data_IF_091002771443
#
_entry.id   IF_091002771443
#
_cell.length_a   1.000
_cell.length_b   1.000
_cell.length_c   1.000
_cell.angle_alpha   90.00
_cell.angle_beta   90.00
_cell.angle_gamma   90.00
#
_symmetry.space_group_name_H-M   'P 1'
#
loop_
_entity.id
_entity.type
_entity.pdbx_description
1 polymer ?
#
# COMPACT_ATOMS: atom_id res chain seq x y z
N UNK A 1 -2.32 28.08 -71.40
CA UNK A 1 -2.75 27.30 -70.30
C UNK A 1 -1.47 27.71 -69.17
N UNK A 2 -2.30 28.15 -68.09
CA UNK A 2 -1.60 27.84 -66.90
C UNK A 2 -1.81 26.36 -65.93
N UNK A 3 -0.73 25.42 -65.58
CA UNK A 3 -0.81 24.57 -64.88
C UNK A 3 -0.55 24.88 -63.56
N UNK A 4 -1.36 24.53 -62.32
CA UNK A 4 -1.48 24.97 -61.22
C UNK A 4 -0.42 24.05 -60.40
N UNK A 5 1.08 25.06 -60.06
CA UNK A 5 2.02 24.52 -59.43
C UNK A 5 1.50 24.05 -57.86
N UNK A 6 1.24 22.83 -58.04
CA UNK A 6 1.48 21.74 -56.81
C UNK A 6 2.40 21.93 -56.00
N UNK A 7 2.03 22.20 -54.71
CA UNK A 7 3.71 22.36 -53.88
C UNK A 7 3.98 20.93 -53.22
N UNK A 8 4.62 20.66 -54.44
CA UNK A 8 4.99 19.21 -54.29
C UNK A 8 6.13 19.35 -52.97
N UNK A 9 5.87 19.29 -51.91
CA UNK A 9 6.25 18.80 -50.36
C UNK A 9 7.94 19.04 -50.48
N UNK A 10 8.10 20.65 -49.99
CA UNK A 10 8.98 21.01 -49.58
C UNK A 10 9.15 20.64 -47.82
N UNK A 11 9.93 19.46 -47.17
CA UNK A 11 9.35 19.45 -46.19
C UNK A 11 10.72 20.43 -45.53
N UNK A 12 9.66 20.74 -44.59
CA UNK A 12 10.93 22.11 -44.19
C UNK A 12 11.83 20.91 -42.94
N UNK A 13 12.97 21.14 -42.94
CA UNK A 13 14.05 20.31 -42.29
C UNK A 13 15.01 21.45 -41.75
N UNK A 14 15.53 21.34 -40.52
CA UNK A 14 16.62 22.54 -39.86
C UNK A 14 17.84 21.58 -40.09
N UNK A 15 18.80 22.38 -40.33
CA UNK A 15 20.17 21.69 -40.60
C UNK A 15 20.40 21.29 -39.28
N UNK A 16 21.97 20.49 -39.35
CA UNK A 16 22.36 19.44 -38.11
C UNK A 16 22.72 20.93 -37.19
N UNK A 17 23.03 21.53 -37.71
CA UNK A 17 24.05 22.91 -36.56
C UNK A 17 22.99 23.96 -35.92
N UNK A 18 21.38 24.03 -36.86
CA UNK A 18 20.56 24.30 -36.27
C UNK A 18 19.45 23.58 -35.50
N UNK A 19 19.38 22.53 -35.76
CA UNK A 19 18.97 21.38 -35.02
C UNK A 19 19.96 21.01 -33.25
N UNK A 20 20.98 21.45 -33.49
CA UNK A 20 22.07 21.47 -32.10
C UNK A 20 21.90 22.55 -31.54
N UNK A 21 21.75 23.96 -31.95
CA UNK A 21 21.69 25.05 -31.08
C UNK A 21 20.59 24.93 -30.55
N UNK A 22 19.53 24.49 -31.45
CA UNK A 22 17.98 24.68 -30.63
C UNK A 22 17.64 23.53 -29.39
N UNK A 23 18.54 22.33 -29.40
CA UNK A 23 18.61 21.40 -28.64
C UNK A 23 19.49 21.56 -27.42
N UNK A 24 20.75 22.41 -27.42
CA UNK A 24 21.57 22.85 -26.92
C UNK A 24 20.88 23.82 -26.00
N UNK A 25 20.24 24.64 -26.08
CA UNK A 25 19.59 25.51 -25.88
C UNK A 25 18.46 25.14 -24.10
N UNK A 26 18.03 23.88 -24.52
CA UNK A 26 17.60 22.92 -23.36
C UNK A 26 18.31 21.83 -22.93
N UNK A 27 19.17 21.50 -23.30
CA UNK A 27 19.84 20.68 -22.65
C UNK A 27 20.52 20.72 -21.87
N UNK A 28 20.86 21.57 -21.40
CA UNK A 28 21.88 22.13 -19.87
C UNK A 28 20.40 22.42 -19.18
N UNK A 29 18.96 22.43 -19.13
CA UNK A 29 17.68 22.66 -18.41
C UNK A 29 16.95 21.08 -18.28
N UNK A 30 17.84 20.56 -19.14
CA UNK A 30 17.14 18.69 -19.11
C UNK A 30 17.96 18.06 -18.02
N UNK A 31 18.65 18.62 -16.59
CA UNK A 31 18.77 17.79 -15.98
C UNK A 31 18.32 17.05 -14.90
N UNK A 32 16.93 17.38 -14.76
CA UNK A 32 15.96 16.65 -14.24
C UNK A 32 15.86 14.85 -14.77
N UNK A 33 16.15 14.74 -16.84
CA UNK A 33 15.88 13.53 -16.71
C UNK A 33 17.28 12.76 -16.43
N UNK A 34 17.84 13.59 -16.30
CA UNK A 34 19.98 12.67 -15.97
C UNK A 34 19.40 12.11 -14.05
N UNK A 35 19.16 11.55 -13.83
CA UNK A 35 19.31 11.05 -12.38
C UNK A 35 20.68 10.32 -12.50
N UNK A 36 21.61 10.68 -11.99
CA UNK A 36 22.35 10.25 -11.31
C UNK A 36 22.27 8.52 -11.17
N UNK A 37 23.22 7.55 -11.63
CA UNK A 37 23.04 6.07 -10.98
C UNK A 37 23.00 5.94 -9.72
N UNK A 38 23.49 6.79 -8.78
CA UNK A 38 24.30 6.53 -7.80
C UNK A 38 22.60 6.85 -6.81
N UNK A 39 21.62 7.80 -7.14
CA UNK A 39 20.49 8.48 -6.65
C UNK A 39 19.62 7.60 -6.70
N UNK A 40 19.88 6.79 -7.84
CA UNK A 40 18.92 5.32 -7.97
C UNK A 40 19.23 4.35 -7.34
N UNK A 41 20.40 3.88 -7.02
CA UNK A 41 20.78 2.83 -6.17
C UNK A 41 20.69 3.33 -4.83
N UNK A 42 20.42 4.85 -4.25
CA UNK A 42 20.03 5.56 -3.15
C UNK A 42 18.77 4.65 -2.80
N UNK A 43 17.73 5.28 -3.49
CA UNK A 43 16.67 4.97 -3.23
C UNK A 43 16.09 3.56 -3.28
N UNK A 44 16.41 2.64 -4.25
CA UNK A 44 16.58 1.64 -4.29
C UNK A 44 16.88 1.04 -3.04
N UNK A 45 18.19 1.23 -2.19
CA UNK A 45 18.47 0.62 -0.95
C UNK A 45 17.47 1.00 0.27
N UNK A 46 16.57 2.75 0.00
CA UNK A 46 15.95 2.55 1.19
C UNK A 46 14.63 1.94 0.76
N UNK A 47 14.34 1.83 -0.38
CA UNK A 47 13.36 0.72 -0.79
C UNK A 47 13.26 -0.16 0.16
N UNK A 48 14.19 -1.03 -0.24
CA UNK A 48 14.94 -2.52 0.42
C UNK A 48 14.63 -2.48 1.71
N UNK A 49 15.14 -1.38 2.63
CA UNK A 49 15.23 -1.43 3.78
C UNK A 49 14.08 -0.83 4.46
N UNK A 50 13.11 -0.49 3.98
CA UNK A 50 11.46 -0.20 4.73
C UNK A 50 10.98 -1.51 4.11
N UNK A 51 11.37 -2.10 2.81
CA UNK A 51 10.82 -3.51 2.25
C UNK A 51 11.16 -4.90 3.74
N UNK A 52 12.33 -4.27 4.42
CA UNK A 52 13.14 -5.44 4.73
C UNK A 52 12.30 -5.23 6.96
N UNK A 53 12.38 -4.11 6.83
CA UNK A 53 11.67 -3.24 8.56
C UNK A 53 10.24 -3.71 8.08
N UNK A 54 9.51 -3.55 7.25
CA UNK A 54 7.71 -4.39 7.25
C UNK A 54 7.88 -5.94 7.36
N UNK A 55 8.64 -6.40 6.34
CA UNK A 55 8.81 -8.13 6.56
C UNK A 55 9.17 -8.42 8.10
N UNK A 56 10.25 -8.36 8.82
CA UNK A 56 10.98 -7.99 10.21
C UNK A 56 9.49 -7.90 11.47
N UNK A 57 9.09 -6.53 11.09
CA UNK A 57 8.00 -6.05 12.00
C UNK A 57 6.63 -7.09 11.89
N UNK A 58 6.37 -7.91 10.67
CA UNK A 58 5.53 -8.71 10.78
C UNK A 58 5.55 -10.09 10.68
N UNK A 59 6.57 -10.56 11.11
CA UNK A 59 7.42 -11.58 11.17
C UNK A 59 7.02 -12.15 12.97
N UNK A 60 7.46 -10.98 13.68
CA UNK A 60 7.84 -10.79 14.69
C UNK A 60 6.28 -10.61 15.68
N UNK A 61 5.27 -9.59 14.75
CA UNK A 61 4.19 -9.64 15.32
C UNK A 61 3.50 -10.99 15.11
N UNK A 62 3.24 -11.73 14.18
CA UNK A 62 2.94 -12.74 13.89
C UNK A 62 3.21 -14.12 15.12
N UNK A 63 4.79 -13.69 15.02
CA UNK A 63 5.39 -14.59 16.27
C UNK A 63 4.77 -14.55 17.79
N UNK A 64 4.48 -13.19 17.89
CA UNK A 64 4.01 -12.65 19.17
C UNK A 64 2.53 -13.15 19.45
N UNK A 65 1.80 -13.26 18.41
CA UNK A 65 0.68 -13.50 17.99
C UNK A 65 0.52 -15.15 18.25
N UNK A 66 1.01 -15.93 17.93
CA UNK A 66 1.40 -17.70 17.80
C UNK A 66 1.94 -17.82 19.28
N UNK A 67 2.71 -16.83 19.93
CA UNK A 67 2.86 -17.31 21.61
C UNK A 67 1.84 -16.94 22.37
N UNK A 68 0.95 -16.40 22.31
CA UNK A 68 0.36 -16.23 23.26
C UNK A 68 -0.99 -16.73 22.77
N UNK A 69 -1.15 -17.50 21.99
CA UNK A 69 -2.33 -18.42 21.10
C UNK A 69 -3.69 -17.66 20.84
N UNK A 70 -3.01 -16.40 19.93
CA UNK A 70 -4.31 -15.53 19.33
C UNK A 70 -3.74 -15.61 18.24
N UNK A 71 -5.01 -15.07 17.49
CA UNK A 71 -5.57 -14.84 16.27
C UNK A 71 -5.29 -13.43 15.80
N UNK A 72 -4.90 -12.66 14.92
CA UNK A 72 -4.84 -11.56 13.98
C UNK A 72 -7.02 -11.22 13.66
N UNK A 73 -7.55 -10.29 14.05
CA UNK A 73 -8.71 -10.11 13.58
C UNK A 73 -8.78 -10.69 11.53
N UNK A 74 -7.77 -9.86 10.99
CA UNK A 74 -7.58 -9.97 9.45
C UNK A 74 -7.06 -11.61 8.86
N UNK A 75 -7.27 -12.39 10.02
CA UNK A 75 -6.82 -13.93 9.71
C UNK A 75 -7.83 -15.13 10.40
N UNK A 76 -8.68 -14.42 11.30
CA UNK A 76 -9.70 -14.91 11.81
C UNK A 76 -10.87 -15.29 10.57
N UNK A 77 -11.09 -17.00 10.77
CA UNK A 77 -12.29 -17.79 9.54
C UNK A 77 -13.38 -17.06 10.16
N UNK A 78 -13.95 -16.39 9.48
CA UNK A 78 -15.58 -15.96 9.47
C UNK A 78 -16.53 -17.37 9.33
N UNK A 79 -15.85 -18.23 9.07
CA UNK A 79 -17.23 -19.64 8.69
C UNK A 79 -17.84 -19.72 10.07
N UNK A 80 -19.04 -20.46 9.87
CA UNK A 80 -19.90 -21.00 10.98
C UNK A 80 -20.60 -22.40 10.57
N UNK A 81 -20.67 -23.17 11.99
CA UNK A 81 -21.29 -24.08 11.63
C UNK A 81 -22.96 -23.96 11.27
N UNK A 82 -23.99 -24.56 10.13
CA UNK A 82 -25.09 -24.52 9.62
C UNK A 82 -25.61 -25.93 10.44
N UNK A 83 -24.98 -26.89 10.29
CA UNK A 83 -25.37 -28.13 11.04
C UNK A 83 -24.85 -28.40 12.93
N UNK A 84 -25.80 -28.58 12.95
CA UNK A 84 -25.36 -29.02 14.53
C UNK A 84 -25.50 -27.51 15.13
N UNK A 85 -25.54 -26.26 14.89
CA UNK A 85 -25.11 -25.17 15.38
C UNK A 85 -26.06 -24.86 17.00
N UNK A 86 -26.62 -25.95 17.17
CA UNK A 86 -27.36 -26.18 18.65
C UNK A 86 -26.36 -27.01 19.41
N UNK A 87 -25.38 -28.20 18.98
CA UNK A 87 -24.61 -28.71 19.74
C UNK A 87 -23.41 -27.74 19.90
N UNK A 88 -23.11 -27.24 21.42
CA UNK A 88 -22.07 -27.22 21.56
C UNK A 88 -20.25 -27.47 21.64
N UNK A 89 -20.75 -28.78 22.04
CA UNK A 89 -19.69 -29.66 21.81
C UNK A 89 -19.36 -29.69 20.11
N UNK A 90 -20.00 -29.58 19.44
CA UNK A 90 -19.67 -29.71 17.63
C UNK A 90 -19.40 -28.49 17.14
N UNK A 91 -20.16 -27.09 18.09
CA UNK A 91 -19.43 -25.56 17.81
C UNK A 91 -17.94 -25.56 18.30
N UNK A 92 -17.44 -26.07 19.59
CA UNK A 92 -16.09 -26.01 20.11
C UNK A 92 -15.57 -26.71 19.51
N UNK A 93 -15.47 -27.93 18.79
CA UNK A 93 -14.20 -28.90 17.98
C UNK A 93 -14.52 -27.91 16.78
N UNK A 94 -15.67 -27.44 16.00
CA UNK A 94 -15.65 -26.59 14.64
C UNK A 94 -14.72 -25.69 14.98
N UNK A 95 -14.57 -24.82 15.88
CA UNK A 95 -14.10 -23.39 16.35
C UNK A 95 -12.28 -23.92 16.58
N UNK A 96 -12.04 -25.34 17.20
CA UNK A 96 -10.66 -25.60 17.06
C UNK A 96 -10.14 -26.04 15.89
N UNK A 97 -10.63 -26.04 15.25
CA UNK A 97 -10.46 -26.64 13.85
C UNK A 97 -10.04 -25.43 12.88
N UNK A 98 -11.07 -24.62 13.06
CA UNK A 98 -10.50 -23.16 12.48
C UNK A 98 -9.65 -22.28 12.83
N UNK A 99 -9.40 -22.57 14.30
CA UNK A 99 -7.83 -22.07 15.11
C UNK A 99 -6.94 -22.57 14.41
N UNK A 100 -7.16 -23.59 14.30
CA UNK A 100 -5.61 -24.43 14.18
C UNK A 100 -5.22 -24.36 12.73
N UNK A 101 -6.30 -24.18 11.52
CA UNK A 101 -6.07 -23.11 10.25
C UNK A 101 -5.19 -21.88 10.22
N UNK A 102 -5.63 -21.09 10.76
CA UNK A 102 -5.65 -19.90 11.14
C UNK A 102 -3.72 -19.63 11.61
N UNK A 103 -3.93 -20.66 12.54
CA UNK A 103 -2.11 -20.76 13.21
C UNK A 103 -1.07 -21.67 12.20
N UNK A 104 -1.67 -22.17 11.43
CA UNK A 104 -1.54 -23.01 10.40
C UNK A 104 -0.82 -21.99 9.23
N UNK A 105 -1.85 -20.80 8.88
CA UNK A 105 -1.42 -19.99 7.82
C UNK A 105 -0.42 -18.71 8.24
N UNK A 106 -0.72 -18.54 9.63
CA UNK A 106 0.20 -17.97 10.79
C UNK A 106 2.01 -18.63 10.31
N UNK A 107 2.05 -19.88 10.78
CA UNK A 107 2.96 -19.89 10.39
C UNK A 107 3.78 -20.38 8.85
N UNK A 108 3.24 -20.54 8.25
CA UNK A 108 3.28 -20.48 6.92
C UNK A 108 3.84 -18.70 6.37
N UNK A 109 3.46 -17.95 6.60
CA UNK A 109 3.19 -16.30 6.57
C UNK A 109 5.11 -16.12 7.32
N UNK A 110 5.15 -16.79 8.45
CA UNK A 110 6.38 -16.85 8.69
C UNK A 110 7.84 -17.35 8.07
N UNK A 111 7.49 -18.58 7.49
CA UNK A 111 8.43 -19.33 7.25
C UNK A 111 8.95 -18.10 5.68
N UNK A 112 7.68 -18.03 4.92
CA UNK A 112 7.89 -17.04 3.53
C UNK A 112 8.13 -16.13 3.93
N UNK A 113 8.18 -14.89 5.01
CA UNK A 113 8.43 -13.90 5.03
C UNK A 113 10.29 -14.16 5.76
N UNK A 114 10.72 -15.36 6.34
CA UNK A 114 11.80 -15.79 6.58
C UNK A 114 13.06 -15.84 5.19
N UNK A 115 12.26 -16.67 4.51
CA UNK A 115 12.70 -16.66 3.26
C UNK A 115 12.83 -15.60 1.97
N UNK A 116 12.15 -14.57 2.23
CA UNK A 116 12.00 -13.05 1.75
C UNK A 116 12.93 -12.39 2.21
N UNK A 117 13.04 -12.53 3.55
CA UNK A 117 14.27 -11.41 4.40
C UNK A 117 15.81 -12.13 3.67
N UNK A 118 15.84 -13.42 3.54
CA UNK A 118 17.09 -13.97 3.09
C UNK A 118 17.60 -13.16 1.46
N UNK A 119 16.81 -12.99 0.81
CA UNK A 119 16.76 -12.41 -0.94
C UNK A 119 16.81 -10.96 -0.69
N UNK A 120 15.97 -10.17 0.54
CA UNK A 120 16.14 -9.20 0.44
C UNK A 120 17.32 -8.43 0.93
N UNK A 121 18.26 -8.96 1.96
CA UNK A 121 18.82 -8.74 2.14
C UNK A 121 20.62 -9.03 1.52
N UNK A 122 20.39 -9.98 0.73
CA UNK A 122 20.92 -10.43 -0.66
C UNK A 122 21.17 -9.42 -1.65
N UNK A 123 19.80 -8.38 -1.86
CA UNK A 123 20.12 -7.68 -2.43
C UNK A 123 20.41 -6.17 -1.89
N UNK A 124 20.49 -6.27 -0.51
CA UNK A 124 21.06 -4.87 0.08
C UNK A 124 22.44 -5.25 -0.10
N UNK A 125 22.70 -5.92 0.24
CA UNK A 125 24.33 -5.79 -0.13
C UNK A 125 24.80 -5.91 -1.13
N UNK A 126 24.43 -6.43 -2.42
CA UNK A 126 25.05 -5.89 -3.44
C UNK A 126 24.46 -4.36 -4.10
N UNK A 127 23.70 -4.03 -3.48
CA UNK A 127 23.52 -2.28 -4.19
C UNK A 127 24.33 -1.42 -3.54
N UNK A 128 24.65 -1.98 -2.07
CA UNK A 128 25.31 -1.53 -0.77
C UNK A 128 27.28 -1.24 -1.27
N UNK A 129 27.48 -2.79 -1.81
CA UNK A 129 28.67 -3.00 -2.61
C UNK A 129 29.04 -1.91 -3.94
N UNK A 130 27.99 -1.90 -4.97
CA UNK A 130 27.93 -0.54 -5.56
C UNK A 130 28.06 0.60 -5.67
N UNK A 131 27.50 1.17 -4.19
CA UNK A 131 27.32 2.59 -3.86
C UNK A 131 28.50 2.52 -3.56
N UNK A 132 29.54 1.34 -2.25
CA UNK A 132 30.52 1.43 -2.30
C UNK A 132 32.26 1.77 -3.21
N UNK A 133 31.33 1.05 -4.04
CA UNK A 133 32.75 1.02 -5.33
C UNK A 133 32.64 2.90 -6.50
N UNK A 134 31.37 2.77 -5.71
CA UNK A 134 31.62 4.85 -6.71
C UNK A 134 31.06 5.85 -6.04
N UNK A 135 31.25 5.73 -4.56
CA UNK A 135 31.47 6.61 -3.58
C UNK A 135 32.66 6.60 -2.46
N UNK A 136 33.02 7.61 -1.94
CA UNK A 136 34.26 8.06 -0.63
C UNK A 136 33.47 7.30 0.27
N UNK A 137 34.49 7.15 0.93
CA UNK A 137 34.08 6.16 2.70
C UNK A 137 33.32 7.48 3.65
N UNK A 138 33.41 8.63 3.34
CA UNK A 138 32.78 9.55 4.02
C UNK A 138 31.56 10.03 3.29
N UNK A 139 31.34 10.18 2.16
CA UNK A 139 30.17 10.46 1.86
C UNK A 139 29.49 8.68 1.30
N UNK A 140 29.39 7.71 1.84
CA UNK A 140 28.64 6.87 2.27
C UNK A 140 27.90 6.91 3.11
N UNK A 141 29.15 7.15 4.13
CA UNK A 141 28.97 7.26 6.12
C UNK A 141 27.89 8.22 6.06
N UNK A 142 27.70 9.36 5.76
CA UNK A 142 26.70 10.55 5.72
C UNK A 142 25.57 10.46 4.80
N UNK A 143 25.45 9.44 3.92
CA UNK A 143 24.18 8.66 3.61
C UNK A 143 24.10 7.93 4.04
N UNK A 144 24.23 7.03 5.03
CA UNK A 144 23.88 5.49 5.58
C UNK A 144 23.13 6.63 6.95
N UNK A 145 24.16 7.23 7.53
CA UNK A 145 23.19 8.13 9.03
C UNK A 145 22.50 8.80 8.59
N UNK A 146 21.82 9.73 7.39
CA UNK A 146 20.65 10.06 6.96
C UNK A 146 19.85 8.86 6.50
N UNK A 147 20.10 8.41 6.02
CA UNK A 147 18.88 6.87 5.94
C UNK A 147 18.55 6.29 7.14
N UNK A 148 19.32 6.26 7.93
CA UNK A 148 19.09 5.40 9.36
C UNK A 148 18.08 6.25 9.54
N UNK A 149 18.39 7.66 9.63
CA UNK A 149 17.40 8.53 10.70
C UNK A 149 15.82 8.59 9.87
N UNK A 150 15.63 8.10 9.31
CA UNK A 150 14.50 7.88 8.25
C UNK A 150 14.04 6.80 8.52
N UNK A 151 14.50 5.60 8.56
CA UNK A 151 14.38 3.95 8.78
C UNK A 151 13.70 3.88 10.12
N UNK A 152 14.63 4.47 11.04
CA UNK A 152 14.17 4.41 12.33
C UNK A 152 12.94 5.29 12.98
N UNK A 153 12.63 6.13 12.12
CA UNK A 153 11.21 7.00 12.13
C UNK A 153 10.22 6.04 11.18
N UNK A 154 10.62 5.99 10.56
CA UNK A 154 9.65 4.80 9.85
C UNK A 154 8.97 3.57 10.37
N UNK A 155 10.48 2.49 11.05
CA UNK A 155 10.16 1.74 11.88
C UNK A 155 9.38 1.12 13.41
N UNK A 156 9.28 2.83 14.13
CA UNK A 156 8.85 3.31 15.14
C UNK A 156 7.28 3.71 15.11
N UNK A 157 7.09 4.07 13.91
CA UNK A 157 5.59 4.66 13.11
C UNK A 157 5.35 3.07 13.12
N UNK A 158 5.09 2.15 12.05
CA UNK A 158 5.12 1.10 11.74
C UNK A 158 4.61 -0.25 13.41
N UNK A 159 5.66 -0.15 14.26
CA UNK A 159 5.68 -0.82 15.63
C UNK A 159 4.12 -0.35 16.55
N UNK A 160 4.45 1.11 16.30
CA UNK A 160 2.93 1.94 17.07
C UNK A 160 1.84 1.43 16.07
N UNK A 161 1.58 1.31 14.92
CA UNK A 161 0.24 0.33 14.61
C UNK A 161 0.27 -0.83 14.64
N UNK A 162 1.23 -1.54 14.42
CA UNK A 162 1.22 -2.84 14.82
C UNK A 162 0.89 -3.21 16.53
N UNK A 163 1.64 -2.48 17.55
CA UNK A 163 0.62 -2.59 18.68
C UNK A 163 -0.59 -2.27 19.01
N UNK A 164 -0.52 -0.87 18.84
CA UNK A 164 -2.54 -0.42 18.71
C UNK A 164 -3.11 -1.66 18.28
N UNK A 165 -2.97 -2.81 17.09
CA UNK A 165 -3.84 -3.80 16.12
C UNK A 165 -3.74 -4.88 17.16
N UNK A 166 -2.83 -5.21 17.94
CA UNK A 166 -2.44 -5.99 19.36
C UNK A 166 -2.74 -6.03 20.27
N UNK A 167 -3.40 -4.36 20.89
CA UNK A 167 -4.12 -4.18 21.73
C UNK A 167 -5.43 -4.43 21.88
N UNK A 168 -5.80 -4.12 20.64
CA UNK A 168 -6.94 -4.22 20.05
C UNK A 168 -7.83 -5.61 19.84
N UNK A 169 -6.68 -6.36 19.69
CA UNK A 169 -6.92 -7.59 19.50
C UNK A 169 -6.91 -8.55 20.56
N UNK A 170 -6.01 -8.20 21.31
CA UNK A 170 -5.96 -8.53 22.90
C UNK A 170 -7.16 -8.16 23.45
N UNK A 171 -7.73 -7.35 23.34
CA UNK A 171 -9.29 -6.75 24.24
C UNK A 171 -10.30 -7.84 23.60
N UNK A 172 -10.00 -8.53 22.62
CA UNK A 172 -11.19 -9.27 21.89
C UNK A 172 -11.19 -10.72 22.70
N UNK A 173 -10.04 -11.04 22.81
CA UNK A 173 -9.80 -12.22 23.53
C UNK A 173 -10.13 -12.24 24.83
N UNK A 174 -9.84 -11.01 25.76
CA UNK A 174 -10.58 -10.96 27.16
C UNK A 174 -11.77 -10.75 27.14
N UNK A 175 -12.22 -10.30 26.55
CA UNK A 175 -13.89 -10.30 25.92
C UNK A 175 -15.07 -11.38 25.50
N UNK A 176 -14.07 -12.21 25.32
CA UNK A 176 -14.51 -12.82 24.77
C UNK A 176 -15.24 -13.34 23.10
N UNK A 177 -14.86 -12.11 22.53
CA UNK A 177 -15.54 -11.78 21.17
C UNK A 177 -14.54 -12.26 20.00
N UNK A 178 -13.77 -13.09 20.07
CA UNK A 178 -12.90 -13.75 18.81
C UNK A 178 -13.96 -14.67 17.78
N UNK A 179 -14.92 -15.11 18.57
CA UNK A 179 -16.36 -15.94 17.43
C UNK A 179 -17.94 -15.36 18.14
N UNK A 180 -18.01 -14.48 17.83
CA UNK A 180 -19.26 -13.70 17.99
C UNK A 180 -20.50 -14.93 18.05
N UNK A 181 -20.35 -15.70 17.00
CA UNK A 181 -21.23 -16.69 16.87
C UNK A 181 -21.32 -17.66 17.34
N UNK A 182 -20.46 -17.94 18.71
CA UNK A 182 -20.06 -19.25 19.54
C UNK A 182 -21.02 -18.47 20.52
N UNK A 183 -21.47 -17.41 21.17
CA UNK A 183 -21.94 -16.71 22.74
C UNK A 183 -23.65 -17.00 21.44
N UNK A 184 -24.47 -17.80 21.26
CA UNK A 184 -26.00 -18.34 21.10
C UNK A 184 -26.74 -18.24 22.42
N UNK A 185 -26.40 -17.18 22.79
CA UNK A 185 -27.56 -16.98 24.04
C UNK A 185 -28.88 -16.92 23.26
N UNK A 186 -29.75 -18.16 23.50
CA UNK A 186 -31.01 -18.04 22.67
C UNK A 186 -32.58 -17.58 22.84
N UNK A 187 -31.80 -16.01 22.82
CA UNK A 187 -32.70 -15.34 23.39
C UNK A 187 -32.99 -14.41 21.96
N UNK A 188 -32.44 -13.94 21.28
CA UNK A 188 -32.31 -13.00 20.36
C UNK A 188 -32.70 -13.57 19.08
N UNK A 189 -33.68 -14.15 18.83
CA UNK A 189 -34.92 -13.90 17.14
C UNK A 189 -34.50 -12.79 16.41
N UNK A 190 -32.74 -12.14 16.01
CA UNK A 190 -32.50 -10.98 15.06
C UNK A 190 -33.68 -11.38 13.76
N UNK A 191 -34.71 -10.45 13.60
CA UNK A 191 -35.42 -10.50 12.69
C UNK A 191 -34.65 -10.50 10.71
N UNK A 192 -35.32 -10.68 9.95
CA UNK A 192 -34.54 -10.76 8.08
C UNK A 192 -33.75 -10.18 8.12
N UNK A 193 -32.11 -10.90 8.25
CA UNK A 193 -31.38 -9.80 7.80
C UNK A 193 -31.05 -9.11 6.30
N UNK A 194 -31.54 -8.15 5.61
CA UNK A 194 -31.26 -7.60 4.57
C UNK A 194 -29.85 -7.89 3.99
N UNK A 195 -29.74 -8.45 3.16
CA UNK A 195 -27.96 -8.89 2.48
C UNK A 195 -28.11 -7.66 2.37
N UNK A 196 -26.54 -7.58 3.15
CA UNK A 196 -25.39 -6.05 3.03
C UNK A 196 -24.69 -6.33 1.81
N UNK A 197 -25.37 -6.02 0.71
CA UNK A 197 -24.41 -5.74 -0.92
C UNK A 197 -22.66 -5.55 -0.58
N UNK A 198 -22.15 -6.26 -0.70
CA UNK A 198 -20.39 -5.36 -0.68
C UNK A 198 -20.55 -3.87 -0.66
N UNK A 199 -19.94 -3.42 0.30
CA UNK A 199 -19.78 -1.89 -0.16
C UNK A 199 -17.92 -1.55 -0.97
N UNK A 200 -18.47 -2.06 -2.52
CA UNK A 200 -17.13 -1.66 -3.43
C UNK A 200 -17.90 -0.92 -4.21
N UNK A 201 -19.20 -1.17 -4.64
CA UNK A 201 -20.07 -0.63 -5.71
C UNK A 201 -20.62 1.44 -5.52
N UNK A 202 -20.64 1.82 -4.45
CA UNK A 202 -20.67 2.97 -4.36
C UNK A 202 -19.69 4.21 -4.75
N UNK A 203 -18.66 3.94 -4.84
CA UNK A 203 -17.21 5.29 -5.29
C UNK A 203 -17.42 5.54 -6.58
N UNK A 204 -18.22 4.93 -7.61
CA UNK A 204 -18.63 5.12 -9.07
C UNK A 204 -19.69 5.91 -9.46
N UNK A 205 -20.98 6.08 -8.59
CA UNK A 205 -21.98 7.04 -8.31
C UNK A 205 -21.61 8.51 -7.99
N UNK A 206 -20.77 8.39 -7.45
CA UNK A 206 -20.13 9.93 -6.54
C UNK A 206 -19.57 11.12 -7.83
N UNK A 207 -19.37 10.73 -9.00
CA UNK A 207 -18.91 11.69 -9.61
C UNK A 207 -19.52 12.44 -10.26
N UNK A 208 -20.71 11.93 -10.33
CA UNK A 208 -21.80 12.44 -11.59
C UNK A 208 -22.83 13.36 -10.74
N UNK A 209 -23.12 13.55 -9.51
CA UNK A 209 -23.76 14.11 -9.05
C UNK A 209 -23.42 15.67 -8.29
N UNK A 210 -22.01 15.40 -8.77
CA UNK A 210 -21.17 16.89 -8.23
C UNK A 210 -20.99 17.53 -9.31
N UNK A 211 -21.27 17.23 -10.97
CA UNK A 211 -20.96 18.16 -11.66
C UNK A 211 -22.61 18.78 -12.70
N UNK A 212 -23.36 18.24 -11.83
CA UNK A 212 -25.07 19.24 -12.33
C UNK A 212 -25.27 20.69 -11.16
N UNK A 213 -24.30 20.96 -10.24
CA UNK A 213 -24.64 21.67 -9.10
C UNK A 213 -23.50 22.90 -9.60
N UNK A 214 -22.82 23.22 -10.09
CA UNK A 214 -22.01 23.98 -10.50
C UNK A 214 -22.26 24.48 -11.94
N UNK A 215 -23.43 24.66 -12.41
CA UNK A 215 -23.80 25.49 -13.59
C UNK A 215 -25.19 26.19 -13.14
N UNK A 216 -25.73 26.46 -12.07
CA UNK A 216 -26.44 27.62 -11.83
C UNK A 216 -26.02 28.74 -11.24
N UNK A 217 -25.26 28.96 -11.57
CA UNK A 217 -24.60 30.50 -11.07
C UNK A 217 -23.51 31.39 -11.80
N UNK A 218 -24.16 31.80 -13.23
CA UNK A 218 -23.95 32.94 -14.32
C UNK A 218 -25.12 33.47 -14.55
N UNK A 219 -25.63 34.52 -14.37
CA UNK A 219 -26.38 35.45 -14.94
C UNK A 219 -27.51 36.31 -14.36
N UNK A 220 -26.43 37.38 -13.54
CA UNK A 220 -27.94 38.26 -13.15
C UNK A 220 -26.74 39.31 -13.04
N UNK A 221 -25.90 40.22 -14.00
CA UNK A 221 -25.48 41.34 -13.95
C UNK A 221 -25.33 41.68 -15.42
N UNK A 222 -26.64 42.96 -15.36
CA UNK A 222 -26.75 44.27 -15.71
C UNK A 222 -27.93 44.48 -15.77
N UNK A 223 -28.98 45.18 -14.75
CA UNK A 223 -29.51 46.36 -15.60
C UNK A 223 -29.27 47.55 -14.36
N UNK A 224 -28.95 49.09 -15.14
CA UNK A 224 -28.80 50.40 -14.56
C UNK A 224 -29.70 51.27 -15.56
N UNK A 225 -29.96 51.71 -14.93
CA UNK A 225 -30.98 53.01 -14.70
C UNK A 225 -32.60 52.43 -14.89
N UNK A 226 -33.89 53.64 -14.68
CA UNK A 226 -33.23 54.91 -14.16
C UNK A 226 -34.70 55.53 -14.00
N UNK A 227 -35.05 56.70 -13.36
CA UNK A 227 -36.25 57.93 -13.27
C UNK A 227 -37.10 57.25 -12.15
#
# INVERSE_FOLDING_TARGET
>A
MASPKHPDRQVFSYTEAQAEEIVAAFALSAGFLRVPVSSQLQRKLEGLNCRAIDLELHAETLAEYFVNKRIPRGLRISLRPMLFAGNEEFRLRFAQILNKCSFDIMTLTVEFISKELESVRTEMQKIDEQLSAGSSAQELAELKDQMQIKLDKYKSENEKQKRQKYDRDTVDYERGRVYAWNHWDGTKREGPRSASVPRNMERSSRIEDQREDANLDTRHFLDIRGD
#
